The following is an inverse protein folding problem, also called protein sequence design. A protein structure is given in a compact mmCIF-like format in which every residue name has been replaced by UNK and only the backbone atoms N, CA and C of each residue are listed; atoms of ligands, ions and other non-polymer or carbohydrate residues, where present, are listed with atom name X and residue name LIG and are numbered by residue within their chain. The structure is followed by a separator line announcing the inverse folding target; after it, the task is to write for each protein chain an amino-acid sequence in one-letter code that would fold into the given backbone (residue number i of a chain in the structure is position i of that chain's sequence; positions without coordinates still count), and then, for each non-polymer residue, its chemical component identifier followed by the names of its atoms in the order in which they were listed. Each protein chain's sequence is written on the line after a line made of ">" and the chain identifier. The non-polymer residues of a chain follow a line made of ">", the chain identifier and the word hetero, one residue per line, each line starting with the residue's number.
data_IF_001678838205
#
_entry.id   IF_001678838205
#
_cell.length_a   1.000
_cell.length_b   1.000
_cell.length_c   1.000
_cell.angle_alpha   90.00
_cell.angle_beta   90.00
_cell.angle_gamma   90.00
#
_symmetry.space_group_name_H-M   'P 1'
#
loop_
_entity.id
_entity.type
_entity.pdbx_description
1 polymer ?
#
# COMPACT_ATOMS: atom_id res chain seq x y z
N UNK A 1 -2.90 5.66 -23.97
CA UNK A 1 -4.14 5.45 -24.27
C UNK A 1 -4.86 6.32 -22.57
N UNK A 2 -4.11 5.03 -21.58
CA UNK A 2 -5.06 5.25 -20.37
C UNK A 2 -4.63 6.00 -19.98
N UNK A 3 -3.63 6.84 -19.63
CA UNK A 3 -3.47 8.14 -18.85
C UNK A 3 -4.44 9.30 -18.67
N UNK A 4 -4.70 9.31 -20.16
CA UNK A 4 -5.52 10.64 -20.82
C UNK A 4 -6.81 10.18 -20.22
N UNK A 5 -7.86 8.58 -20.03
CA UNK A 5 -8.91 8.58 -20.00
C UNK A 5 -8.78 8.73 -18.12
N UNK A 6 -7.60 8.10 -17.32
CA UNK A 6 -7.44 8.13 -16.09
C UNK A 6 -7.42 10.01 -15.89
N UNK A 7 -7.08 10.47 -16.25
CA UNK A 7 -6.91 11.98 -16.07
C UNK A 7 -8.25 12.58 -16.48
N UNK A 8 -9.34 12.60 -17.35
CA UNK A 8 -10.24 13.15 -17.52
C UNK A 8 -11.45 12.49 -16.62
N UNK A 9 -11.14 11.22 -16.30
CA UNK A 9 -12.14 11.08 -14.61
C UNK A 9 -11.83 11.67 -13.53
N UNK A 10 -10.80 11.22 -12.82
CA UNK A 10 -9.93 11.39 -11.87
C UNK A 10 -10.16 13.23 -11.96
N UNK A 11 -9.92 13.83 -13.08
CA UNK A 11 -10.24 15.83 -12.95
C UNK A 11 -11.68 15.86 -12.54
N UNK A 12 -12.86 14.96 -12.88
CA UNK A 12 -14.12 15.29 -12.88
C UNK A 12 -14.15 15.01 -11.35
N UNK A 13 -13.56 14.06 -10.66
CA UNK A 13 -13.81 13.37 -9.14
C UNK A 13 -13.12 14.01 -8.45
N UNK A 14 -12.13 14.86 -8.72
CA UNK A 14 -11.29 15.30 -7.37
C UNK A 14 -12.22 16.28 -7.01
N UNK A 15 -13.01 17.47 -7.56
CA UNK A 15 -13.60 18.86 -7.13
C UNK A 15 -15.05 18.25 -6.30
N UNK A 16 -15.55 16.79 -6.61
CA UNK A 16 -16.59 16.13 -6.34
C UNK A 16 -16.13 15.82 -5.07
N UNK A 17 -15.37 14.76 -5.00
CA UNK A 17 -14.50 14.38 -3.88
C UNK A 17 -14.37 15.19 -2.68
N UNK A 18 -13.64 15.83 -3.10
CA UNK A 18 -13.47 17.67 -2.27
C UNK A 18 -15.13 18.63 -1.33
N UNK A 19 -16.17 18.19 -2.21
CA UNK A 19 -17.19 18.74 -1.91
C UNK A 19 -17.98 18.00 -0.92
N UNK A 20 -17.83 16.85 -0.87
CA UNK A 20 -18.14 15.55 -0.11
C UNK A 20 -17.51 15.07 1.47
N UNK A 21 -16.21 15.87 1.40
CA UNK A 21 -14.85 15.19 2.30
C UNK A 21 -14.65 13.88 2.32
N UNK A 22 -14.68 13.71 0.52
CA UNK A 22 -14.41 12.08 0.17
C UNK A 22 -12.59 11.54 0.14
N UNK A 23 -12.32 10.96 0.40
CA UNK A 23 -10.60 10.74 -0.08
C UNK A 23 -10.41 10.01 -1.46
N UNK A 24 -9.84 10.22 -2.43
CA UNK A 24 -9.96 9.72 -3.56
C UNK A 24 -8.62 8.95 -3.35
N UNK A 25 -8.07 7.42 -3.65
CA UNK A 25 -7.11 6.47 -2.93
C UNK A 25 -6.89 5.95 -4.48
N UNK A 26 -6.22 5.73 -4.86
CA UNK A 26 -5.02 4.75 -6.18
C UNK A 26 -4.40 4.10 -5.46
N UNK A 27 -4.59 2.17 -5.72
CA UNK A 27 -4.19 1.17 -5.60
C UNK A 27 -2.98 1.12 -6.74
N UNK A 28 -1.65 0.69 -6.70
CA UNK A 28 -0.64 0.47 -7.47
C UNK A 28 -1.12 -0.58 -8.66
N UNK A 29 -0.67 -0.90 -9.37
CA UNK A 29 -1.07 -2.17 -10.30
C UNK A 29 -0.46 -3.16 -9.57
N UNK A 30 -1.47 -4.54 -9.82
CA UNK A 30 -0.58 -5.30 -9.29
C UNK A 30 -0.80 -6.73 -10.52
N UNK A 31 0.28 -7.03 -10.90
CA UNK A 31 1.30 -7.06 -10.85
C UNK A 31 2.19 -5.68 -10.89
N UNK A 32 3.61 -5.40 -9.77
CA UNK A 32 3.74 -3.99 -10.27
C UNK A 32 5.11 -4.23 -11.06
N UNK A 33 5.00 -4.13 -12.51
CA UNK A 33 6.06 -4.53 -13.62
C UNK A 33 6.41 -3.04 -14.41
N UNK A 34 7.70 -2.17 -14.45
CA UNK A 34 7.43 -1.45 -14.69
C UNK A 34 6.72 -0.91 -16.08
N UNK A 35 6.32 0.10 -16.20
CA UNK A 35 5.54 0.93 -17.19
C UNK A 35 4.13 0.43 -16.69
N UNK A 36 3.84 -0.32 -16.02
CA UNK A 36 2.54 -0.34 -15.93
C UNK A 36 1.75 0.70 -15.54
N UNK A 37 0.38 0.83 -15.21
CA UNK A 37 -0.44 2.33 -15.08
C UNK A 37 -0.18 2.06 -13.45
N UNK A 38 0.32 3.77 -12.68
CA UNK A 38 0.44 3.10 -11.42
C UNK A 38 1.90 2.56 -10.82
N UNK A 39 2.68 2.12 -11.57
CA UNK A 39 4.18 1.74 -10.80
C UNK A 39 4.43 3.42 -10.14
N UNK A 40 5.75 2.94 -9.95
CA UNK A 40 6.52 4.00 -9.09
C UNK A 40 6.68 5.57 -9.42
N UNK A 41 7.02 5.76 -10.92
CA UNK A 41 6.88 6.78 -11.65
C UNK A 41 5.33 7.40 -11.58
N UNK A 42 4.19 6.06 -11.82
CA UNK A 42 2.94 6.35 -12.42
C UNK A 42 2.44 7.17 -10.95
N UNK A 43 2.93 6.45 -9.37
CA UNK A 43 2.60 7.22 -8.04
C UNK A 43 2.86 8.80 -7.84
N UNK A 44 4.10 9.43 -8.56
CA UNK A 44 4.71 10.84 -8.42
C UNK A 44 4.11 11.28 -9.44
N UNK A 45 3.48 10.95 -10.12
CA UNK A 45 2.80 11.58 -11.20
C UNK A 45 1.14 11.87 -11.19
N UNK A 46 0.91 11.20 -10.72
CA UNK A 46 -0.75 11.31 -9.79
C UNK A 46 -0.50 12.38 -8.58
N UNK A 47 0.17 12.57 -7.97
CA UNK A 47 0.64 13.45 -6.38
C UNK A 47 0.69 14.90 -7.83
N UNK A 48 1.52 14.66 -8.63
CA UNK A 48 2.10 15.87 -9.14
C UNK A 48 0.60 16.56 -10.10
N UNK A 49 0.04 16.11 -10.75
CA UNK A 49 -1.38 16.41 -11.74
C UNK A 49 -2.45 16.63 -10.40
N UNK A 50 -2.61 16.23 -9.38
CA UNK A 50 -3.69 16.17 -8.50
C UNK A 50 -3.15 16.51 -7.05
N UNK A 51 -2.20 17.07 -6.76
CA UNK A 51 -1.58 17.56 -5.36
C UNK A 51 -2.77 18.31 -4.10
N UNK A 52 -3.77 17.59 -4.70
CA UNK A 52 -5.27 18.17 -3.59
C UNK A 52 -4.69 16.82 -2.37
N UNK A 53 -4.99 17.31 -0.99
CA UNK A 53 -4.75 16.41 0.14
C UNK A 53 -5.75 15.43 0.12
N UNK A 54 -6.61 15.46 -0.95
CA UNK A 54 -8.05 14.33 -0.86
C UNK A 54 -7.67 13.52 -1.41
N UNK A 55 -6.38 13.65 -1.83
CA UNK A 55 -5.92 12.65 -3.34
C UNK A 55 -4.76 11.73 -2.56
N UNK A 56 -4.97 10.68 -2.57
CA UNK A 56 -3.95 9.63 -1.78
C UNK A 56 -3.59 8.48 -2.54
N UNK A 57 -3.36 6.99 -1.70
CA UNK A 57 -3.25 6.25 -1.80
C UNK A 57 -3.85 5.23 -1.20
N UNK A 58 -4.13 3.67 -1.75
CA UNK A 58 -4.36 2.47 -1.45
C UNK A 58 -2.74 2.05 -1.31
N UNK A 59 -2.46 2.14 -0.11
CA UNK A 59 -1.04 2.13 -0.16
C UNK A 59 -0.64 0.11 -0.08
N UNK A 60 -0.22 -0.63 -1.19
CA UNK A 60 -0.28 -2.15 -0.95
C UNK A 60 1.32 -2.41 -0.49
N UNK A 61 1.25 -2.52 0.64
CA UNK A 61 3.04 -2.91 1.18
C UNK A 61 3.73 -4.30 0.36
N UNK A 62 2.60 -5.57 -0.20
CA UNK A 62 2.95 -6.33 -0.66
C UNK A 62 3.23 -5.84 -2.14
N UNK A 63 2.32 -5.27 -2.90
CA UNK A 63 2.28 -4.86 -4.38
C UNK A 63 3.84 -4.31 -4.36
N UNK A 64 3.89 -3.15 -3.05
CA UNK A 64 5.45 -2.03 -3.61
C UNK A 64 6.54 -3.26 -2.90
N UNK A 65 6.55 -4.03 -2.15
CA UNK A 65 7.64 -4.95 -1.92
C UNK A 65 7.57 -6.23 -3.00
N UNK A 66 6.79 -6.27 -3.74
CA UNK A 66 7.47 -7.33 -5.15
C UNK A 66 7.73 -6.43 -5.92
N UNK A 67 7.68 -4.95 -6.45
CA UNK A 67 8.50 -3.95 -7.05
C UNK A 67 10.20 -4.02 -6.54
N UNK A 68 9.89 -3.50 -5.59
CA UNK A 68 11.20 -3.02 -5.21
C UNK A 68 12.22 -3.86 -3.72
N UNK A 69 10.89 -4.59 -3.22
CA UNK A 69 11.73 -4.78 -1.94
C UNK A 69 11.28 -4.22 -0.17
N UNK A 70 11.99 -4.61 0.43
CA UNK A 70 11.70 -4.04 1.72
C UNK A 70 12.28 -2.29 1.38
N UNK A 71 13.28 -1.95 0.85
CA UNK A 71 13.56 -0.73 0.83
C UNK A 71 12.77 0.57 0.48
N UNK A 72 12.22 -0.30 -0.59
CA UNK A 72 11.36 0.58 -1.53
C UNK A 72 10.31 0.82 -0.70
N UNK A 73 9.60 -0.35 -0.09
CA UNK A 73 8.33 0.35 0.81
C UNK A 73 8.80 1.15 1.72
N UNK A 74 9.89 0.98 2.71
CA UNK A 74 10.18 1.79 3.70
C UNK A 74 10.49 3.44 3.45
N UNK A 75 10.52 3.53 2.08
CA UNK A 75 11.67 4.95 1.11
C UNK A 75 10.19 5.61 1.23
N UNK A 76 9.05 4.63 0.95
CA UNK A 76 7.42 5.41 0.12
C UNK A 76 6.59 5.68 1.16
N UNK A 77 6.62 4.89 2.45
CA UNK A 77 5.85 5.17 3.59
C UNK A 77 6.28 6.53 4.06
N UNK A 78 7.94 6.52 4.33
CA UNK A 78 8.21 8.07 4.72
C UNK A 78 7.81 8.82 3.74
N UNK A 79 7.86 8.77 2.28
CA UNK A 79 7.88 10.18 1.36
C UNK A 79 6.39 10.49 1.32
N UNK A 80 5.67 9.52 1.16
CA UNK A 80 4.33 9.63 1.12
C UNK A 80 3.20 9.87 2.34
N UNK A 81 3.91 9.01 3.11
CA UNK A 81 3.24 9.03 4.89
C UNK A 81 3.10 10.75 5.32
N UNK A 82 4.56 11.04 5.02
CA UNK A 82 4.72 12.67 5.85
C UNK A 82 4.37 13.83 4.41
N UNK A 83 3.79 13.35 3.78
CA UNK A 83 3.02 14.17 2.88
C UNK A 83 1.10 14.04 3.20
N UNK A 84 0.78 13.36 4.11
CA UNK A 84 -0.49 12.44 4.57
C UNK A 84 -0.70 11.99 3.24
N UNK A 85 -0.45 11.08 2.44
CA UNK A 85 -1.04 10.77 0.79
C UNK A 85 -1.33 8.98 0.97
N UNK A 86 -1.14 8.58 2.33
CA UNK A 86 -1.93 7.33 2.50
C UNK A 86 -2.96 7.09 3.62
N UNK A 87 -4.51 6.51 2.49
CA UNK A 87 -5.38 6.83 3.53
C UNK A 87 -5.58 5.40 3.89
N UNK A 88 -5.26 4.32 3.30
CA UNK A 88 -5.35 2.77 3.94
C UNK A 88 -4.16 2.22 3.12
N UNK A 89 -3.96 1.21 4.17
CA UNK A 89 -2.43 0.41 3.61
C UNK A 89 -3.34 -1.43 3.56
N UNK A 90 -2.93 -1.85 2.63
CA UNK A 90 -2.88 -3.56 2.26
C UNK A 90 -1.68 -4.10 3.19
N UNK A 91 -2.10 -4.46 4.21
CA UNK A 91 -0.92 -4.82 5.28
C UNK A 91 -0.73 -6.37 4.71
N UNK A 92 0.05 -6.98 3.86
CA UNK A 92 0.12 -8.48 3.03
C UNK A 92 1.64 -8.46 2.87
N UNK A 93 2.44 -9.82 3.51
CA UNK A 93 3.73 -10.14 2.95
C UNK A 93 3.62 -10.45 2.08
N UNK A 94 4.74 -10.78 1.43
CA UNK A 94 5.77 -11.61 0.27
C UNK A 94 7.29 -11.80 0.25
N UNK A 95 7.62 -12.81 -0.08
CA UNK A 95 8.82 -13.60 -0.52
C UNK A 95 9.72 -13.15 -1.56
N UNK A 96 10.54 -12.60 -1.78
CA UNK A 96 11.27 -12.06 -3.21
C UNK A 96 10.69 -11.05 -3.72
N UNK A 97 10.96 -10.52 -4.65
CA UNK A 97 10.48 -9.31 -5.86
C UNK A 97 11.33 -9.57 -7.47
N UNK A 98 10.74 -8.84 -8.04
CA UNK A 98 10.47 -9.15 -9.61
C UNK A 98 12.02 -8.36 -9.13
N UNK A 99 12.35 -7.25 -9.12
CA UNK A 99 13.41 -6.90 -8.80
C UNK A 99 14.56 -7.60 -8.22
N UNK A 100 15.02 -8.72 -7.83
CA UNK A 100 15.58 -9.42 -7.38
C UNK A 100 15.76 -10.59 -7.28
N UNK A 101 14.30 -11.31 -7.46
CA UNK A 101 14.02 -12.92 -7.81
C UNK A 101 13.86 -12.88 -8.14
N UNK A 102 13.01 -12.35 -9.60
CA UNK A 102 12.71 -12.06 -10.83
C UNK A 102 11.04 -12.31 -10.87
N UNK A 103 10.48 -12.66 -9.54
CA UNK A 103 9.35 -13.23 -8.98
C UNK A 103 9.04 -13.14 -7.83
N UNK A 104 7.93 -13.17 -7.10
CA UNK A 104 7.26 -13.32 -5.54
C UNK A 104 6.44 -14.24 -5.22
N UNK A 105 6.46 -14.54 -4.08
CA UNK A 105 5.18 -15.43 -4.06
C UNK A 105 4.64 -14.68 -2.59
N UNK A 106 3.12 -14.94 -2.54
CA UNK A 106 2.34 -14.26 -1.67
C UNK A 106 2.50 -14.78 -0.09
N UNK A 107 2.34 -14.37 0.75
CA UNK A 107 3.02 -15.71 1.88
C UNK A 107 2.30 -14.75 3.45
N UNK A 108 1.98 -16.00 4.83
CA UNK A 108 1.70 -15.28 5.76
C UNK A 108 2.54 -13.95 6.35
N UNK A 109 2.14 -13.19 7.21
CA UNK A 109 2.47 -12.19 7.71
C UNK A 109 3.84 -12.08 8.10
N UNK A 110 4.66 -13.34 9.00
CA UNK A 110 5.38 -13.90 9.30
C UNK A 110 6.73 -14.20 8.90
N UNK A 111 5.84 -14.55 7.53
CA UNK A 111 6.94 -15.68 6.66
C UNK A 111 7.47 -14.70 5.54
N UNK A 112 7.14 -13.76 5.13
CA UNK A 112 7.81 -12.63 3.86
C UNK A 112 8.93 -11.98 4.49
N UNK A 113 9.90 -11.71 3.08
CA UNK A 113 10.84 -10.49 3.69
C UNK A 113 10.63 -9.53 4.10
N UNK A 114 9.28 -8.56 3.98
CA UNK A 114 9.32 -7.87 5.52
C UNK A 114 9.04 -8.13 6.92
N UNK A 115 9.88 -7.68 7.34
CA UNK A 115 9.52 -7.13 9.06
C UNK A 115 8.58 -6.40 9.33
N UNK A 116 7.20 -7.01 9.32
CA UNK A 116 5.99 -6.06 9.51
C UNK A 116 5.79 -5.59 10.68
N UNK A 117 6.18 -5.37 11.69
CA UNK A 117 6.32 -4.80 13.17
C UNK A 117 7.15 -3.60 12.67
N UNK A 118 8.47 -3.70 11.97
CA UNK A 118 8.71 -2.89 11.27
C UNK A 118 8.26 -1.35 10.74
N UNK A 119 7.48 -2.33 9.68
CA UNK A 119 6.50 -1.35 9.01
C UNK A 119 5.67 -0.75 9.32
N UNK A 120 5.23 -1.44 10.52
CA UNK A 120 4.02 -0.77 11.59
C UNK A 120 4.90 0.61 12.34
N UNK A 121 5.95 0.03 12.78
CA UNK A 121 6.10 1.74 13.48
C UNK A 121 6.58 2.84 12.75
N UNK A 122 7.15 2.11 11.21
CA UNK A 122 7.67 3.87 10.51
C UNK A 122 5.90 4.10 10.12
N UNK A 123 4.80 3.55 9.88
CA UNK A 123 3.72 3.92 9.63
C UNK A 123 3.01 4.98 10.66
N UNK A 124 3.41 4.37 11.89
CA UNK A 124 3.19 5.08 13.33
C UNK A 124 3.93 6.63 12.97
N UNK A 125 5.00 6.44 12.96
CA UNK A 125 6.40 7.40 12.47
C UNK A 125 5.85 8.76 11.80
N UNK A 126 4.93 7.99 10.57
CA UNK A 126 4.73 9.20 9.59
C UNK A 126 3.29 9.97 9.92
N UNK A 127 2.75 9.26 10.74
CA UNK A 127 1.13 9.91 11.37
C UNK A 127 0.03 9.45 10.93
N UNK A 128 0.15 8.20 10.34
CA UNK A 128 -0.40 7.52 9.56
C UNK A 128 -1.65 7.01 10.21
N UNK A 129 -2.84 7.27 10.45
CA UNK A 129 -4.16 7.35 11.25
C UNK A 129 -5.33 5.89 10.01
N UNK A 130 -4.74 5.72 9.08
CA UNK A 130 -5.56 4.78 8.32
C UNK A 130 -6.11 3.44 8.94
N UNK A 131 -6.96 2.75 7.66
CA UNK A 131 -6.99 1.41 7.69
C UNK A 131 -5.84 0.03 7.58
N UNK A 132 -5.35 -0.41 8.37
CA UNK A 132 -4.75 -1.75 8.21
C UNK A 132 -5.48 -2.58 7.56
N UNK A 133 -5.34 -3.09 6.22
CA UNK A 133 -6.20 -4.27 6.30
C UNK A 133 -5.21 -5.25 5.36
N UNK A 134 -5.55 -6.85 6.14
CA UNK A 134 -5.15 -7.89 5.99
C UNK A 134 -5.81 -8.57 4.64
N UNK A 135 -4.53 -8.24 3.70
CA UNK A 135 -4.95 -8.47 2.00
C UNK A 135 -4.41 -10.06 1.62
N UNK A 136 -4.89 -10.09 0.59
CA UNK A 136 -4.71 -11.55 -0.09
C UNK A 136 -4.25 -12.98 0.60
N UNK A 137 -5.08 -13.08 1.62
CA UNK A 137 -5.10 -13.76 2.66
C UNK A 137 -4.79 -15.73 1.81
N UNK A 138 -3.71 -16.26 2.85
CA UNK A 138 -3.31 -17.24 1.89
C UNK A 138 -4.58 -18.23 2.69
N UNK A 139 -4.26 -19.16 2.30
CA UNK A 139 -5.04 -20.52 2.88
C UNK A 139 -3.84 -21.82 3.42
N UNK A 140 -4.47 -22.05 4.67
CA UNK A 140 -4.75 -22.85 5.97
C UNK A 140 -5.27 -23.70 5.98
N UNK A 141 -4.58 -25.23 6.74
CA UNK A 141 -5.45 -26.42 6.79
C UNK A 141 -6.38 -25.99 7.68
N UNK A 142 -7.84 -26.16 7.00
CA UNK A 142 -8.74 -25.61 7.86
C UNK A 142 -9.98 -24.64 7.55
N UNK A 143 -8.66 -23.98 6.96
CA UNK A 143 -9.56 -22.76 6.05
C UNK A 143 -9.09 -21.76 5.80
N UNK A 144 -9.43 -20.57 5.18
CA UNK A 144 -8.63 -18.96 5.25
C UNK A 144 -7.73 -18.62 6.56
N UNK A 145 -6.73 -17.89 5.72
CA UNK A 145 -6.11 -17.70 6.94
C UNK A 145 -6.46 -16.50 7.85
N UNK A 146 -7.23 -15.74 7.66
CA UNK A 146 -8.12 -14.28 8.18
C UNK A 146 -7.73 -14.42 9.30
N UNK A 147 -8.64 -15.10 10.26
CA UNK A 147 -8.52 -15.04 11.31
C UNK A 147 -6.87 -14.68 11.79
N UNK A 148 -5.70 -15.38 11.46
CA UNK A 148 -4.74 -15.38 11.53
C UNK A 148 -4.01 -14.39 11.29
N UNK A 149 -4.18 -13.44 10.25
CA UNK A 149 -3.96 -12.04 9.79
C UNK A 149 -4.11 -10.97 10.48
N UNK A 150 -5.56 -11.32 11.19
CA UNK A 150 -6.42 -10.01 12.06
C UNK A 150 -5.80 -10.19 13.06
N UNK A 151 -5.61 -11.30 13.62
CA UNK A 151 -4.67 -11.65 15.15
C UNK A 151 -3.27 -11.19 14.98
N UNK A 152 -2.66 -11.61 13.94
CA UNK A 152 -1.20 -11.17 14.67
C UNK A 152 -1.40 -9.71 14.09
N UNK A 153 -1.76 -8.83 13.29
CA UNK A 153 -2.02 -7.60 13.17
C UNK A 153 -2.50 -6.85 14.67
N UNK A 154 -3.59 -7.48 14.86
CA UNK A 154 -3.81 -6.84 16.68
C UNK A 154 -2.59 -6.92 17.37
N UNK A 155 -2.47 -8.13 17.54
CA UNK A 155 -0.64 -8.23 18.30
C UNK A 155 0.48 -7.61 18.17
N UNK A 156 0.04 -7.22 16.80
CA UNK A 156 1.39 -5.57 16.43
C UNK A 156 0.74 -4.65 16.56
N UNK A 157 -0.54 -4.60 16.76
CA UNK A 157 -0.72 -2.87 17.19
C UNK A 157 -0.39 -3.03 18.90
N UNK A 158 -0.71 -4.02 19.51
CA UNK A 158 -0.75 -3.98 21.02
C UNK A 158 0.69 -3.70 21.39
N UNK A 159 1.30 -4.23 20.89
CA UNK A 159 2.66 -4.43 21.28
C UNK A 159 3.49 -3.13 20.95
N UNK A 160 3.26 -2.25 19.59
CA UNK A 160 3.08 -0.69 19.06
C UNK A 160 2.97 0.16 20.44
N UNK A 161 1.79 -0.39 21.05
CA UNK A 161 0.76 0.81 22.08
C UNK A 161 1.20 0.43 23.44
N UNK A 162 1.71 -0.56 23.59
CA UNK A 162 2.01 -0.99 25.11
C UNK A 162 3.03 -0.19 26.03
#
# INVERSE_FOLDING_TARGET
>A
AWWKQFRTAFRALVPIAAQYGIRLAVHPSDTPHARTPFDSLGFHRILDEFPQKHVGFVYCIGTRAEAGGSSLVLDEINHYGRNGRLFECHFRNVRGSLATAGGFEETLLDEGDMNMFRILKELKKVGFDGCLHPDHIPHLEGGDGLAYSIGYIKGLLAALYA
#
